data_IF_154984839511
#
_entry.id   IF_154984839511
#
_cell.length_a   1.000
_cell.length_b   1.000
_cell.length_c   1.000
_cell.angle_alpha   90.00
_cell.angle_beta   90.00
_cell.angle_gamma   90.00
#
_symmetry.space_group_name_H-M   'P 1'
#
loop_
_entity.id
_entity.type
_entity.pdbx_description
1 polymer ?
#
# COMPACT_ATOMS: atom_id res chain seq x y z
N UNK A 1 -10.18 -1.56 21.70
CA UNK A 1 -11.19 -0.38 21.46
C UNK A 1 -11.79 -0.18 19.82
N UNK A 2 -12.69 0.10 19.47
CA UNK A 2 -13.66 -0.61 18.27
C UNK A 2 -12.50 0.34 16.93
N UNK A 3 -12.34 -0.31 15.99
CA UNK A 3 -11.77 0.48 14.66
C UNK A 3 -12.28 0.61 13.63
N UNK A 4 -12.24 2.05 13.27
CA UNK A 4 -13.43 2.87 12.21
C UNK A 4 -12.59 2.17 10.85
N UNK A 5 -11.66 2.09 11.05
CA UNK A 5 -11.39 1.34 9.09
C UNK A 5 -10.20 0.57 9.36
N UNK A 6 -10.00 -1.07 8.26
CA UNK A 6 -9.45 -1.50 8.06
C UNK A 6 -8.68 -1.17 7.05
N UNK A 7 -7.45 -0.72 6.76
CA UNK A 7 -6.56 -0.93 5.83
C UNK A 7 -5.18 -1.89 5.61
N UNK A 8 -6.07 -2.27 4.30
CA UNK A 8 -5.54 -3.99 4.12
C UNK A 8 -4.63 -3.34 2.61
N UNK A 9 -3.42 -4.17 2.20
CA UNK A 9 -2.99 -3.76 0.94
C UNK A 9 -1.49 -3.48 1.52
N UNK A 10 -0.52 -2.82 0.48
CA UNK A 10 0.72 -2.75 0.21
C UNK A 10 1.21 -2.06 1.24
N UNK A 11 2.34 -2.06 2.02
CA UNK A 11 3.03 -1.49 2.95
C UNK A 11 4.67 -1.91 2.74
N UNK A 12 5.08 -0.40 2.34
CA UNK A 12 6.55 -0.50 1.97
C UNK A 12 7.09 0.38 2.45
N UNK A 13 8.56 0.26 3.00
CA UNK A 13 9.71 1.62 3.30
C UNK A 13 9.87 2.26 2.32
N UNK A 14 9.72 3.76 2.02
CA UNK A 14 11.02 4.34 0.77
C UNK A 14 11.75 5.06 1.98
N UNK A 15 12.79 5.19 1.04
CA UNK A 15 14.11 6.10 1.21
C UNK A 15 14.64 7.10 0.09
N UNK A 16 14.01 7.93 0.53
CA UNK A 16 13.72 9.47 -0.22
C UNK A 16 14.99 9.93 0.28
N UNK A 17 15.78 10.19 -1.25
CA UNK A 17 17.04 11.22 -1.18
C UNK A 17 16.62 12.50 -2.12
N UNK A 18 16.41 13.60 -1.29
CA UNK A 18 16.67 14.86 -2.38
C UNK A 18 17.56 16.12 -2.29
N UNK A 19 18.27 16.68 -2.97
CA UNK A 19 17.56 16.88 -4.73
C UNK A 19 19.16 15.57 -5.26
N UNK A 20 18.10 14.96 -5.91
CA UNK A 20 19.10 13.72 -6.80
C UNK A 20 19.25 13.82 -8.10
N UNK A 21 19.83 14.59 -9.00
CA UNK A 21 19.07 14.76 -10.10
C UNK A 21 20.02 13.69 -11.58
N UNK A 22 21.19 13.06 -10.97
CA UNK A 22 22.05 11.97 -11.12
C UNK A 22 23.06 11.58 -10.33
N UNK A 23 22.75 10.00 -10.55
CA UNK A 23 23.47 9.20 -9.63
C UNK A 23 25.10 9.49 -10.39
N UNK A 24 25.99 9.72 -9.53
CA UNK A 24 27.42 9.88 -9.52
C UNK A 24 28.22 8.56 -10.39
N UNK A 25 28.70 8.75 -11.20
CA UNK A 25 29.13 7.51 -11.45
C UNK A 25 30.37 6.88 -10.86
N UNK A 26 30.80 5.58 -11.12
CA UNK A 26 31.64 4.95 -10.07
C UNK A 26 31.54 4.90 -8.42
N UNK A 27 32.43 5.44 -7.87
CA UNK A 27 32.74 5.43 -6.59
C UNK A 27 32.55 6.93 -6.20
N UNK A 28 32.23 7.81 -6.75
CA UNK A 28 31.90 8.90 -6.58
C UNK A 28 30.96 9.48 -5.11
N UNK A 29 30.91 10.14 -4.89
CA UNK A 29 29.99 10.84 -3.90
C UNK A 29 29.37 12.64 -4.18
N UNK A 30 28.29 12.45 -4.41
CA UNK A 30 27.38 13.66 -4.66
C UNK A 30 26.92 13.65 -3.29
N UNK A 31 26.60 15.23 -2.72
CA UNK A 31 25.71 16.11 -1.40
C UNK A 31 24.73 16.04 -1.42
N UNK A 32 23.75 15.86 -1.05
CA UNK A 32 22.06 15.85 -1.50
C UNK A 32 21.89 16.73 0.33
N UNK A 33 20.46 17.45 0.17
CA UNK A 33 20.50 18.45 1.10
C UNK A 33 19.52 17.16 2.60
N UNK A 34 18.90 15.94 1.62
CA UNK A 34 18.13 15.40 2.77
C UNK A 34 18.66 13.67 2.57
N UNK A 35 18.26 13.05 3.33
CA UNK A 35 17.55 11.82 3.06
C UNK A 35 16.65 11.13 4.11
N UNK A 36 15.34 10.42 4.00
CA UNK A 36 14.42 10.46 4.87
C UNK A 36 13.76 9.16 4.67
N UNK A 37 13.37 8.04 5.71
CA UNK A 37 12.91 7.12 5.66
C UNK A 37 11.70 7.18 5.99
N UNK A 38 10.49 6.73 5.36
CA UNK A 38 9.17 6.49 5.54
C UNK A 38 7.83 5.22 5.53
N UNK A 39 7.00 5.24 5.82
CA UNK A 39 6.16 4.66 5.37
C UNK A 39 5.30 4.70 4.19
N UNK A 40 5.42 3.71 3.16
CA UNK A 40 4.94 4.26 2.22
C UNK A 40 3.97 2.87 1.51
N UNK A 41 3.45 2.92 0.13
CA UNK A 41 2.62 1.99 -0.11
C UNK A 41 1.07 2.95 -0.09
N UNK A 42 0.04 2.51 -1.05
CA UNK A 42 -0.81 2.96 -0.97
C UNK A 42 -1.89 2.85 0.21
N UNK A 43 -1.82 1.86 0.82
CA UNK A 43 -2.33 1.15 1.87
C UNK A 43 -1.34 2.24 3.13
N UNK A 44 0.11 1.88 3.18
CA UNK A 44 0.88 2.51 4.18
C UNK A 44 0.78 3.95 4.52
N UNK A 45 0.38 4.54 3.07
CA UNK A 45 -0.08 6.42 3.22
C UNK A 45 -1.04 6.51 4.12
N UNK A 46 -2.16 5.49 3.10
CA UNK A 46 -3.48 6.31 3.28
C UNK A 46 -3.87 5.71 5.00
N UNK A 47 -3.32 4.31 6.05
CA UNK A 47 -3.48 4.20 7.31
C UNK A 47 -2.68 5.70 8.39
N UNK A 48 -1.36 5.82 7.90
CA UNK A 48 -0.88 6.93 8.30
C UNK A 48 -1.82 8.36 8.48
N UNK A 49 -2.21 8.75 7.05
CA UNK A 49 -2.82 9.58 7.52
C UNK A 49 -4.02 9.62 7.97
N UNK A 50 -5.66 8.46 7.60
CA UNK A 50 -6.22 8.52 8.21
C UNK A 50 -6.03 8.73 9.90
N UNK A 51 -4.76 8.04 10.51
CA UNK A 51 -4.59 8.22 11.68
C UNK A 51 -4.42 9.56 12.64
N UNK A 52 -3.66 10.44 11.49
CA UNK A 52 -3.92 11.70 11.55
C UNK A 52 -5.14 12.43 11.76
N UNK A 53 -6.21 12.20 10.95
CA UNK A 53 -6.96 12.74 11.16
C UNK A 53 -7.86 12.28 12.42
N UNK A 54 -7.40 11.70 12.91
CA UNK A 54 -7.99 11.25 14.24
C UNK A 54 -8.29 9.86 14.28
N UNK A 55 -8.58 9.13 12.90
CA UNK A 55 -9.47 7.72 13.16
C UNK A 55 -7.94 6.79 14.06
N UNK A 56 -9.27 5.50 14.27
CA UNK A 56 -9.04 4.28 14.98
C UNK A 56 -8.83 3.19 13.58
N UNK A 57 -7.05 3.22 13.53
CA UNK A 57 -7.28 2.26 12.14
C UNK A 57 -6.07 1.25 12.46
N UNK A 58 -6.78 -0.16 11.39
CA UNK A 58 -6.32 -1.22 11.45
C UNK A 58 -5.53 -1.63 10.34
N UNK A 59 -4.56 -1.55 11.06
CA UNK A 59 -3.58 -1.84 9.28
C UNK A 59 -3.01 -3.73 9.28
N UNK A 60 -3.10 -4.22 7.73
CA UNK A 60 -3.83 -4.77 7.14
C UNK A 60 -2.84 -5.64 5.74
N UNK A 61 -1.64 -5.91 6.08
CA UNK A 61 -1.15 -6.77 5.50
C UNK A 61 0.66 -7.28 5.94
N UNK A 62 1.40 -7.23 4.70
CA UNK A 62 2.80 -7.94 5.20
C UNK A 62 3.86 -7.07 4.97
N UNK A 63 5.27 -7.83 5.87
CA UNK A 63 6.53 -7.20 6.03
C UNK A 63 7.06 -8.22 6.12
N UNK A 64 8.55 -8.00 5.99
CA UNK A 64 9.52 -9.19 6.04
C UNK A 64 9.89 -9.85 7.52
N UNK A 65 11.12 -10.26 7.98
CA UNK A 65 11.48 -10.39 9.23
C UNK A 65 12.92 -9.94 8.90
N UNK A 66 13.23 -8.43 8.61
CA UNK A 66 14.05 -7.28 8.77
C UNK A 66 14.22 -6.22 9.22
N UNK A 67 14.84 -5.21 9.52
CA UNK A 67 15.03 -3.94 10.29
C UNK A 67 13.85 -3.27 9.61
N UNK A 68 13.92 -2.93 7.88
CA UNK A 68 13.01 -2.65 7.64
C UNK A 68 11.27 -2.69 7.89
N UNK A 69 11.22 -4.18 8.44
CA UNK A 69 9.99 -4.01 8.81
C UNK A 69 9.37 -3.70 10.61
N UNK A 70 11.33 -3.70 11.22
CA UNK A 70 10.59 -2.59 12.60
C UNK A 70 10.64 -1.48 12.26
N UNK A 71 11.24 -0.92 11.25
CA UNK A 71 10.81 0.80 10.86
C UNK A 71 9.32 0.95 10.71
N UNK A 72 8.76 0.45 9.81
CA UNK A 72 7.25 0.08 9.19
C UNK A 72 6.82 -0.15 10.89
N UNK A 73 6.75 -1.02 11.26
CA UNK A 73 5.53 -1.27 12.42
C UNK A 73 5.93 -0.32 13.55
N UNK A 74 7.05 -0.08 13.69
CA UNK A 74 7.32 1.15 15.27
C UNK A 74 6.12 2.19 14.52
N UNK A 75 6.74 2.59 13.06
CA UNK A 75 5.99 4.09 12.51
C UNK A 75 4.89 4.30 13.04
N UNK A 76 4.45 2.99 12.02
CA UNK A 76 2.84 2.80 12.37
C UNK A 76 2.13 2.88 13.79
N UNK A 77 2.85 2.45 14.98
CA UNK A 77 2.87 2.44 16.26
C UNK A 77 2.74 3.65 16.89
N UNK A 78 3.77 4.89 16.35
CA UNK A 78 3.53 5.80 16.63
C UNK A 78 2.83 6.70 16.57
N UNK A 79 2.25 6.51 15.30
CA UNK A 79 0.77 7.41 15.00
C UNK A 79 -0.58 6.43 15.60
N UNK A 80 -0.40 5.68 16.17
CA UNK A 80 -1.45 4.86 16.89
C UNK A 80 -2.53 4.09 15.91
N UNK A 81 -2.08 3.04 15.08
CA UNK A 81 -2.24 2.49 14.28
C UNK A 81 -1.84 1.51 15.02
N UNK A 82 -3.37 0.13 14.33
CA UNK A 82 -3.46 -1.52 15.46
C UNK A 82 -2.40 -2.08 14.13
N UNK A 83 -0.99 -2.28 14.21
CA UNK A 83 -0.76 -3.69 13.92
C UNK A 83 -0.77 -4.95 14.20
N UNK A 84 -1.90 -5.29 14.58
CA UNK A 84 -1.88 -6.56 14.99
C UNK A 84 -2.25 -7.74 14.43
N UNK A 85 -2.43 -7.02 12.75
CA UNK A 85 -3.13 -8.07 11.68
C UNK A 85 -2.22 -8.01 10.14
N UNK A 86 -0.82 -7.03 10.92
CA UNK A 86 0.74 -7.18 9.91
C UNK A 86 1.20 -8.37 9.99
N UNK A 87 1.38 -9.07 9.24
CA UNK A 87 2.32 -10.85 9.01
C UNK A 87 3.82 -10.15 8.75
N UNK A 88 4.85 -11.04 9.89
CA UNK A 88 5.83 -11.03 9.36
C UNK A 88 6.36 -12.40 8.99
N UNK A 89 6.81 -11.90 8.09
CA UNK A 89 7.04 -13.23 6.58
C UNK A 89 8.34 -13.64 6.63
N UNK A 90 8.76 -14.55 7.38
CA UNK A 90 10.27 -15.41 7.01
C UNK A 90 11.00 -15.36 5.96
N UNK A 91 12.04 -15.21 5.61
CA UNK A 91 12.84 -15.28 4.90
C UNK A 91 12.37 -14.27 3.30
N UNK A 92 11.80 -13.16 3.65
CA UNK A 92 11.49 -12.45 2.34
C UNK A 92 11.63 -11.41 2.77
N UNK A 93 12.44 -10.59 2.29
CA UNK A 93 12.74 -9.03 2.37
C UNK A 93 11.38 -8.18 2.77
N UNK A 94 11.09 -7.19 3.09
CA UNK A 94 10.18 -5.85 3.14
C UNK A 94 10.19 -5.42 2.03
N UNK A 95 9.46 -5.27 1.78
CA UNK A 95 9.44 -4.33 0.33
C UNK A 95 9.66 -3.35 0.63
N UNK A 96 10.29 -2.61 -0.42
CA UNK A 96 10.75 -1.37 -0.18
C UNK A 96 11.06 -0.17 -1.54
N UNK A 97 11.39 0.60 -1.59
CA UNK A 97 11.91 1.71 -2.39
C UNK A 97 12.86 2.91 -2.37
N UNK A 98 13.94 3.11 -2.91
CA UNK A 98 14.30 4.32 -3.05
C UNK A 98 13.55 5.10 -4.27
N UNK A 99 13.71 6.63 -3.83
CA UNK A 99 13.38 7.43 -4.49
C UNK A 99 14.05 8.51 -4.33
N UNK A 100 14.18 8.66 -5.67
CA UNK A 100 15.40 9.72 -6.46
C UNK A 100 14.46 10.94 -6.28
N UNK A 101 14.30 12.20 -5.66
CA UNK A 101 13.85 13.32 -5.94
C UNK A 101 14.38 14.67 -6.60
N UNK A 102 14.25 14.73 -7.82
CA UNK A 102 14.68 15.52 -8.51
C UNK A 102 14.04 17.01 -8.18
N UNK A 103 15.02 18.06 -8.71
CA UNK A 103 14.78 19.90 -8.54
C UNK A 103 13.20 19.84 -9.43
N UNK A 104 13.28 19.64 -10.32
CA UNK A 104 11.97 19.94 -10.97
C UNK A 104 10.65 18.77 -10.84
N UNK A 105 10.90 18.11 -9.42
CA UNK A 105 9.53 17.56 -8.59
C UNK A 105 9.39 15.87 -9.03
N UNK A 106 10.83 15.57 -10.24
CA UNK A 106 9.97 13.89 -10.95
C UNK A 106 10.85 13.58 -9.12
N UNK A 107 10.09 11.91 -9.33
CA UNK A 107 10.56 10.84 -8.62
C UNK A 107 10.77 9.79 -9.18
N UNK A 108 11.55 9.11 -9.48
CA UNK A 108 12.03 7.99 -10.61
C UNK A 108 12.35 7.27 -9.06
N UNK A 109 11.63 6.20 -8.72
CA UNK A 109 11.85 4.86 -8.27
C UNK A 109 12.20 3.72 -8.43
N UNK A 110 12.99 3.29 -7.76
CA UNK A 110 13.58 1.88 -7.63
C UNK A 110 12.67 1.11 -6.75
N UNK A 111 12.09 0.11 -7.14
CA UNK A 111 11.39 -0.39 -6.10
C UNK A 111 11.64 -2.36 -5.96
N UNK A 112 12.61 -2.64 -5.21
CA UNK A 112 12.52 -4.22 -4.73
C UNK A 112 11.06 -4.95 -3.98
N UNK A 113 10.20 -5.82 -5.01
CA UNK A 113 9.74 -6.75 -4.48
C UNK A 113 9.90 -7.38 -3.07
N UNK A 114 9.04 -8.03 -2.35
CA UNK A 114 9.18 -8.42 -0.91
C UNK A 114 8.28 -9.24 -0.62
N UNK A 115 7.87 -8.45 1.17
CA UNK A 115 6.68 -9.36 1.50
C UNK A 115 5.36 -9.32 0.87
N UNK A 116 5.13 -7.89 0.16
CA UNK A 116 3.73 -7.69 -0.32
C UNK A 116 3.33 -8.79 -0.97
N UNK A 117 4.24 -8.97 -2.21
CA UNK A 117 3.96 -10.38 -3.41
C UNK A 117 3.32 -11.63 -2.50
N UNK A 118 3.99 -12.03 -1.17
CA UNK A 118 3.29 -13.06 -0.36
C UNK A 118 2.03 -12.95 0.42
N UNK A 119 1.66 -11.74 0.51
CA UNK A 119 0.80 -11.37 1.28
C UNK A 119 -0.64 -11.74 1.25
N UNK A 120 -1.07 -12.84 1.64
CA UNK A 120 -2.28 -13.56 1.44
C UNK A 120 -3.28 -13.33 3.16
N UNK A 121 -4.70 -13.11 3.11
CA UNK A 121 -5.52 -13.05 4.42
C UNK A 121 -5.81 -14.50 4.57
N UNK A 122 -5.02 -15.13 5.86
CA UNK A 122 -6.05 -16.64 6.18
C UNK A 122 -7.27 -15.95 7.20
N UNK A 123 -8.02 -17.28 6.64
CA UNK A 123 -9.84 -17.40 6.97
C UNK A 123 -9.74 -17.20 8.29
N UNK A 124 -8.78 -17.71 9.18
CA UNK A 124 -9.01 -17.17 10.88
C UNK A 124 -8.90 -15.84 11.13
N UNK A 125 -8.21 -14.82 10.13
CA UNK A 125 -8.04 -13.25 10.50
C UNK A 125 -9.45 -12.92 9.91
N UNK A 126 -10.32 -13.50 8.78
CA UNK A 126 -11.02 -12.73 8.22
C UNK A 126 -11.99 -11.87 9.15
N UNK A 127 -12.69 -12.37 10.42
CA UNK A 127 -13.50 -11.69 10.87
C UNK A 127 -13.20 -10.22 11.74
N UNK A 128 -11.78 -10.38 12.19
CA UNK A 128 -10.99 -9.07 12.59
C UNK A 128 -10.77 -7.95 11.81
N UNK A 129 -10.59 -8.71 9.94
CA UNK A 129 -9.71 -7.72 9.52
C UNK A 129 -11.76 -7.35 8.59
N UNK A 130 -12.56 -7.97 8.81
CA UNK A 130 -13.53 -6.85 8.48
C UNK A 130 -14.92 -6.62 9.42
N UNK A 131 -13.81 -6.70 10.81
CA UNK A 131 -15.16 -6.00 11.87
C UNK A 131 -15.50 -4.60 11.60
N UNK A 132 -14.27 -3.67 10.87
CA UNK A 132 -14.54 -2.35 10.87
C UNK A 132 -15.44 -1.98 10.21
N UNK A 133 -16.01 -0.75 9.96
CA UNK A 133 -17.45 -0.36 9.13
C UNK A 133 -16.88 0.11 8.20
N UNK A 134 -15.19 -0.19 7.98
CA UNK A 134 -15.53 0.75 6.48
C UNK A 134 -13.65 -0.22 6.01
N UNK A 135 -13.68 -0.35 5.12
CA UNK A 135 -12.61 -1.20 4.52
C UNK A 135 -12.23 -0.75 3.27
N UNK A 136 -10.57 -0.60 3.04
CA UNK A 136 -10.27 -0.23 2.56
C UNK A 136 -8.60 -1.30 1.48
N UNK A 137 -8.73 -1.49 0.37
CA UNK A 137 -8.08 -2.14 -0.24
C UNK A 137 -7.04 -1.39 -1.13
N UNK A 138 -5.89 -1.29 -0.64
CA UNK A 138 -4.89 -0.26 -1.83
C UNK A 138 -3.40 -0.97 -1.92
N UNK A 139 -3.50 -0.96 -3.77
CA UNK A 139 -2.11 -1.39 -3.99
C UNK A 139 -2.23 -2.68 -4.93
N UNK A 140 -3.65 -3.12 -5.49
CA UNK A 140 -3.87 -3.69 -6.50
C UNK A 140 -2.66 -3.68 -7.71
N UNK A 141 -2.05 -4.74 -8.38
CA UNK A 141 -0.97 -4.07 -9.01
C UNK A 141 0.00 -4.68 -8.50
N UNK A 142 0.40 -4.95 -7.31
CA UNK A 142 1.46 -5.57 -6.89
C UNK A 142 1.27 -6.12 -5.27
N UNK A 143 0.61 -6.81 -5.01
CA UNK A 143 -0.01 -7.81 -4.34
C UNK A 143 -0.08 -9.11 -4.64
N UNK A 144 0.68 -9.86 -5.16
CA UNK A 144 0.32 -11.05 -6.26
C UNK A 144 -0.40 -12.00 -5.47
N UNK A 145 -0.64 -12.75 -4.49
CA UNK A 145 -1.34 -13.24 -4.42
C UNK A 145 -2.64 -13.25 -3.43
N UNK A 146 -2.70 -11.81 -3.28
CA UNK A 146 -4.08 -11.00 -3.40
C UNK A 146 -4.97 -10.33 -4.79
N UNK A 147 -4.04 -10.27 -5.23
CA UNK A 147 -4.79 -9.09 -6.68
C UNK A 147 -5.37 -10.10 -7.54
N UNK A 148 -6.61 -10.01 -7.97
CA UNK A 148 -7.89 -10.63 -8.40
C UNK A 148 -9.10 -11.26 -7.91
N UNK A 149 -8.95 -12.59 -8.16
CA UNK A 149 -9.92 -13.85 -6.91
C UNK A 149 -10.00 -13.65 -5.46
N UNK A 150 -8.77 -13.48 -5.01
CA UNK A 150 -8.82 -13.42 -3.64
C UNK A 150 -9.04 -12.02 -3.10
N UNK A 151 -8.70 -10.72 -4.20
CA UNK A 151 -9.33 -9.39 -3.50
C UNK A 151 -11.22 -9.04 -3.95
N UNK A 152 -11.45 -9.95 -4.93
CA UNK A 152 -12.82 -9.88 -5.68
C UNK A 152 -13.47 -10.59 -4.38
N UNK A 153 -12.88 -11.89 -3.78
CA UNK A 153 -14.12 -12.67 -2.66
C UNK A 153 -14.18 -11.97 -1.48
N UNK A 154 -12.74 -11.33 -0.84
CA UNK A 154 -12.37 -10.08 0.30
C UNK A 154 -13.94 -9.23 0.25
N UNK A 155 -13.39 -8.14 -0.97
CA UNK A 155 -14.33 -7.01 -1.35
C UNK A 155 -16.15 -7.51 -1.34
N UNK A 156 -16.86 -9.19 -1.93
CA UNK A 156 -17.60 -9.44 -1.76
C UNK A 156 -18.05 -9.98 -0.78
N UNK A 157 -17.36 -10.43 0.44
CA UNK A 157 -17.72 -10.51 1.97
C UNK A 157 -17.81 -9.46 2.50
N UNK A 158 -16.65 -8.34 2.47
CA UNK A 158 -17.07 -7.06 3.22
C UNK A 158 -18.56 -6.29 3.04
N UNK A 159 -18.81 -6.42 1.30
CA UNK A 159 -20.19 -5.99 0.76
C UNK A 159 -21.32 -6.76 1.43
N UNK A 160 -21.19 -8.06 1.58
CA UNK A 160 -21.89 -9.52 2.40
C UNK A 160 -22.68 -8.64 3.83
N UNK A 161 -21.59 -8.17 4.60
CA UNK A 161 -21.26 -7.68 5.76
C UNK A 161 -21.88 -6.31 6.37
N UNK A 162 -22.15 -6.04 5.18
CA UNK A 162 -22.87 -4.35 5.25
C UNK A 162 -21.68 -3.33 5.47
N UNK A 163 -20.27 -3.76 4.98
CA UNK A 163 -19.36 -2.78 5.07
C UNK A 163 -19.32 -1.82 3.77
N UNK A 164 -18.87 -0.46 4.28
CA UNK A 164 -18.20 0.26 3.37
C UNK A 164 -16.94 -0.31 2.81
N UNK A 165 -16.92 -0.29 1.15
CA UNK A 165 -15.55 -0.56 0.75
C UNK A 165 -15.19 0.57 0.04
N UNK A 166 -13.67 0.68 0.18
CA UNK A 166 -12.80 1.84 -0.84
C UNK A 166 -11.26 0.98 -1.74
N UNK A 167 -11.03 1.73 -2.75
CA UNK A 167 -10.22 0.80 -3.47
C UNK A 167 -9.45 1.94 -3.85
N UNK A 168 -8.16 1.74 -4.14
CA UNK A 168 -6.73 2.37 -4.48
C UNK A 168 -6.21 1.20 -5.15
N UNK A 169 -5.27 1.54 -6.52
CA UNK A 169 -4.40 0.89 -7.13
C UNK A 169 -3.03 1.60 -6.88
N UNK A 170 -1.98 0.85 -7.75
CA UNK A 170 -0.80 1.12 -7.85
C UNK A 170 0.00 1.07 -9.24
N UNK A 171 -0.52 1.95 -9.78
CA UNK A 171 -0.15 2.48 -11.66
C UNK A 171 -0.96 1.75 -12.20
N UNK A 172 -1.48 1.77 -13.79
CA UNK A 172 -2.11 1.26 -14.70
C UNK A 172 -1.18 0.72 -15.55
N UNK A 173 -1.78 0.03 -16.03
CA UNK A 173 -0.94 -0.94 -17.72
C UNK A 173 -2.40 -1.65 -18.48
N UNK A 174 -2.21 -1.81 -19.80
CA UNK A 174 -2.95 -2.90 -20.70
C UNK A 174 -3.47 -3.87 -19.73
N UNK A 175 -3.08 -4.57 -19.06
CA UNK A 175 -4.06 -5.63 -18.03
C UNK A 175 -4.79 -5.54 -16.65
N UNK A 176 -4.39 -3.70 -16.58
CA UNK A 176 -5.30 -3.71 -14.92
C UNK A 176 -6.81 -3.33 -15.28
N UNK A 177 -7.76 -3.13 -16.37
CA UNK A 177 -8.90 -3.30 -16.62
C UNK A 177 -9.17 -4.81 -16.04
N UNK A 178 -8.58 -5.65 -17.27
CA UNK A 178 -9.34 -6.90 -16.90
C UNK A 178 -9.26 -7.70 -15.06
N UNK A 179 -8.31 -6.99 -14.40
CA UNK A 179 -7.74 -7.65 -13.57
C UNK A 179 -9.03 -6.89 -12.38
N UNK A 180 -8.91 -5.31 -12.60
CA UNK A 180 -10.05 -4.65 -11.74
C UNK A 180 -11.60 -4.50 -12.29
N UNK A 181 -11.63 -5.37 -13.14
CA UNK A 181 -13.88 -4.88 -13.29
C UNK A 181 -14.00 -5.52 -12.82
N UNK A 182 -13.86 -7.25 -12.40
CA UNK A 182 -14.50 -7.98 -11.71
C UNK A 182 -14.56 -7.56 -10.17
N UNK A 183 -14.10 -6.24 -9.45
CA UNK A 183 -13.72 -5.63 -8.22
C UNK A 183 -15.11 -4.64 -8.49
N UNK A 184 -15.39 -4.70 -9.14
CA UNK A 184 -16.47 -2.81 -9.07
C UNK A 184 -18.01 -3.25 -8.72
N UNK A 185 -18.31 -4.30 -8.84
CA UNK A 185 -19.77 -4.72 -7.94
C UNK A 185 -19.43 -4.67 -6.83
N UNK A 186 -18.43 -4.77 -6.18
CA UNK A 186 -17.91 -5.27 -4.95
C UNK A 186 -17.39 -3.66 -4.07
N UNK A 187 -16.97 -2.84 -4.67
CA UNK A 187 -16.61 -1.57 -4.47
C UNK A 187 -17.23 -0.07 -4.37
N UNK A 188 -17.96 0.62 -3.43
CA UNK A 188 -18.35 1.62 -3.15
C UNK A 188 -18.03 3.12 -3.07
N UNK A 189 -16.09 3.03 -3.32
CA UNK A 189 -15.00 3.93 -3.49
C UNK A 189 -14.30 3.46 -4.37
N UNK A 190 -13.95 4.06 -5.55
CA UNK A 190 -13.10 4.06 -6.47
C UNK A 190 -12.22 4.96 -6.45
N UNK A 191 -11.12 5.16 -5.79
CA UNK A 191 -10.10 6.34 -5.95
C UNK A 191 -8.74 6.62 -7.13
N UNK A 192 -8.63 5.97 -7.98
CA UNK A 192 -7.35 6.18 -8.55
C UNK A 192 -6.72 7.71 -8.74
N UNK A 193 -5.57 7.84 -9.18
CA UNK A 193 -4.86 8.87 -9.78
C UNK A 193 -5.84 9.30 -10.93
N UNK A 194 -5.53 10.33 -11.50
CA UNK A 194 -5.75 11.08 -12.52
C UNK A 194 -5.72 10.21 -13.47
N UNK A 195 -4.30 9.94 -13.73
CA UNK A 195 -3.29 9.63 -15.11
C UNK A 195 -4.12 7.87 -14.75
N UNK A 196 -4.14 7.15 -13.57
CA UNK A 196 -4.51 5.70 -13.60
C UNK A 196 -6.13 6.06 -14.11
N UNK A 197 -6.86 6.83 -13.85
CA UNK A 197 -8.16 7.22 -14.46
C UNK A 197 -8.18 6.82 -16.18
N UNK A 198 -7.29 8.09 -16.78
CA UNK A 198 -7.59 8.14 -17.39
C UNK A 198 -6.52 6.71 -18.81
N UNK A 199 -5.81 5.71 -18.28
CA UNK A 199 -4.74 5.02 -18.78
C UNK A 199 -6.34 3.94 -18.76
N UNK A 200 -6.94 3.71 -17.48
CA UNK A 200 -7.87 2.58 -17.56
C UNK A 200 -9.73 2.68 -18.02
N UNK A 201 -9.73 4.13 -18.56
CA UNK A 201 -10.80 4.36 -19.14
C UNK A 201 -10.30 4.99 -20.64
N UNK A 202 -9.13 4.84 -21.13
CA UNK A 202 -9.09 5.56 -22.04
C UNK A 202 -9.57 6.47 -22.47
N UNK A 203 -9.49 7.47 -21.74
CA UNK A 203 -10.32 8.77 -21.77
C UNK A 203 -9.12 10.01 -22.42
N UNK A 204 -8.89 10.78 -23.15
CA UNK A 204 -7.74 11.70 -23.34
C UNK A 204 -7.87 13.45 -22.44
N UNK A 205 -9.20 13.44 -21.01
CA UNK A 205 -9.43 14.27 -20.54
C UNK A 205 -10.55 13.78 -19.47
#
# INVERSE_FOLDING_TARGET
MSHDVSVIGLYILDVLGRPVDAIPPGGNVEFIDEIRLTVAGTAGGTVVDLAKLGLNCLAVGAVGDDEKADFVLATLQRFGVDVAQMQRLKGVPTSSTILNIRRNGDRPALHARGASDHFEIADSALDAVLAPPIIHLGGTGLLAKLDGEPSRKLLAEAKARGRITTFDLLGANDGTLDLISPLFPHIDYFMPSIEEAKQISGAAD
#
